data_IF_458290764603
#
_entry.id   IF_458290764603
#
_cell.length_a   1.000
_cell.length_b   1.000
_cell.length_c   1.000
_cell.angle_alpha   90.00
_cell.angle_beta   90.00
_cell.angle_gamma   90.00
#
_symmetry.space_group_name_H-M   'P 1'
#
loop_
_entity.id
_entity.type
_entity.pdbx_description
1 polymer ?
#
# COMPACT_ATOMS: atom_id res chain seq x y z
N UNK A 1 -14.38 -19.84 11.44
CA UNK A 1 -14.99 -20.39 10.37
C UNK A 1 -13.45 -20.38 9.53
N UNK A 2 -13.73 -20.84 8.23
CA UNK A 2 -12.29 -21.43 7.38
C UNK A 2 -12.25 -20.84 6.13
N UNK A 3 -11.71 -20.67 5.70
CA UNK A 3 -10.93 -20.43 4.09
C UNK A 3 -11.42 -21.53 3.07
N UNK A 4 -12.18 -21.84 2.29
CA UNK A 4 -12.16 -22.65 1.57
C UNK A 4 -11.13 -22.65 0.42
N UNK A 5 -10.11 -23.84 0.67
CA UNK A 5 -9.06 -23.26 -0.28
C UNK A 5 -9.42 -24.41 -1.81
N UNK A 6 -10.24 -25.22 -1.60
CA UNK A 6 -10.63 -25.54 -3.30
C UNK A 6 -11.86 -24.55 -3.86
N UNK A 7 -11.61 -23.14 -3.65
CA UNK A 7 -11.85 -22.24 -4.40
C UNK A 7 -10.85 -21.90 -5.82
N UNK A 8 -11.98 -21.66 -6.53
CA UNK A 8 -11.20 -21.52 -7.67
C UNK A 8 -10.30 -19.91 -7.65
N UNK A 9 -10.38 -19.46 -6.76
CA UNK A 9 -9.58 -18.15 -6.24
C UNK A 9 -8.24 -18.85 -5.92
N UNK A 10 -8.58 -19.38 -4.68
CA UNK A 10 -7.39 -19.78 -4.41
C UNK A 10 -6.60 -20.93 -4.77
N UNK A 11 -7.00 -21.69 -5.77
CA UNK A 11 -6.04 -22.39 -6.56
C UNK A 11 -5.59 -22.16 -7.43
N UNK A 12 -6.11 -20.64 -7.96
CA UNK A 12 -5.08 -19.71 -9.23
C UNK A 12 -4.31 -19.03 -7.94
N UNK A 13 -4.19 -18.39 -7.12
CA UNK A 13 -3.34 -17.73 -6.41
C UNK A 13 -2.01 -18.69 -5.71
N UNK A 14 -2.86 -19.45 -5.49
CA UNK A 14 -1.63 -20.61 -5.35
C UNK A 14 -0.43 -21.19 -6.29
N UNK A 15 -1.45 -21.56 -7.15
CA UNK A 15 -0.97 -22.29 -8.66
C UNK A 15 -0.02 -21.05 -9.63
N UNK A 16 -0.40 -19.72 -9.47
CA UNK A 16 0.71 -18.43 -9.32
C UNK A 16 1.71 -18.34 -8.61
N UNK A 17 2.20 -18.82 -7.84
CA UNK A 17 2.67 -18.68 -6.59
C UNK A 17 2.90 -16.78 -6.50
N UNK A 18 1.51 -16.87 -6.36
CA UNK A 18 1.07 -15.13 -5.70
C UNK A 18 1.34 -15.85 -3.85
N UNK A 19 2.28 -14.79 -3.12
CA UNK A 19 3.14 -15.44 -1.57
C UNK A 19 1.71 -14.80 -0.94
N UNK A 20 0.58 -13.98 -1.31
CA UNK A 20 -0.33 -13.53 -0.01
C UNK A 20 -1.51 -12.79 -0.18
N UNK A 21 -2.47 -13.07 0.89
CA UNK A 21 -3.40 -12.26 0.67
C UNK A 21 -3.84 -11.38 1.53
N UNK A 22 -4.37 -10.08 1.57
CA UNK A 22 -4.87 -9.48 2.80
C UNK A 22 -6.04 -8.96 2.41
N UNK A 23 -6.69 -8.78 4.07
CA UNK A 23 -7.77 -8.11 4.33
C UNK A 23 -8.26 -6.54 4.23
N UNK A 24 -8.88 -5.92 3.42
CA UNK A 24 -9.19 -4.52 3.32
C UNK A 24 -9.46 -4.19 5.24
N UNK A 25 -8.71 -3.61 6.06
CA UNK A 25 -9.20 -3.12 7.72
C UNK A 25 -10.05 -1.46 7.52
N UNK A 26 -9.08 -0.77 6.66
CA UNK A 26 -9.84 0.73 6.83
C UNK A 26 -9.39 1.45 5.33
N UNK A 27 -10.09 2.30 4.90
CA UNK A 27 -9.84 2.78 3.37
C UNK A 27 -10.00 4.35 3.92
N UNK A 28 -9.48 5.72 3.52
CA UNK A 28 -9.72 6.83 3.31
C UNK A 28 -10.30 7.20 1.63
N UNK A 29 -11.51 7.78 1.94
CA UNK A 29 -12.31 7.95 1.00
C UNK A 29 -13.06 9.93 0.50
N UNK A 30 -13.13 10.32 -1.02
CA UNK A 30 -13.67 11.30 -0.53
C UNK A 30 -15.02 11.36 -0.23
N UNK A 31 -15.47 12.19 0.62
CA UNK A 31 -16.74 12.79 1.15
C UNK A 31 -17.82 13.35 0.10
N UNK A 32 -16.61 14.46 -0.70
CA UNK A 32 -17.67 15.46 -2.02
C UNK A 32 -16.97 15.26 -3.56
N UNK A 33 -16.74 15.39 -4.24
CA UNK A 33 -16.46 15.76 -5.47
C UNK A 33 -15.39 16.95 -4.98
N UNK A 34 -14.09 16.20 -5.76
CA UNK A 34 -13.20 17.13 -5.84
C UNK A 34 -11.85 17.42 -7.09
N UNK A 35 -11.41 18.00 -7.36
CA UNK A 35 -10.56 18.00 -8.78
C UNK A 35 -9.00 17.80 -8.32
N UNK A 36 -8.33 17.55 -9.11
CA UNK A 36 -6.70 17.56 -9.10
C UNK A 36 -6.42 18.08 -10.63
N UNK A 37 -5.71 19.31 -10.56
CA UNK A 37 -4.95 20.01 -11.30
C UNK A 37 -3.65 20.07 -11.52
N UNK A 38 -2.85 19.46 -12.61
CA UNK A 38 -1.60 20.01 -12.63
C UNK A 38 -0.94 21.10 -13.39
N UNK A 39 -0.33 21.99 -12.58
CA UNK A 39 0.07 22.74 -12.96
C UNK A 39 1.15 23.33 -12.76
N UNK A 40 2.23 23.02 -14.08
CA UNK A 40 3.19 23.11 -15.04
C UNK A 40 4.01 24.48 -14.93
N UNK A 41 4.50 25.20 -13.77
CA UNK A 41 5.71 25.94 -13.67
C UNK A 41 6.92 26.56 -14.19
N UNK A 42 6.49 26.21 -15.81
CA UNK A 42 7.73 26.75 -16.11
C UNK A 42 8.31 27.85 -15.80
N UNK A 43 9.41 27.76 -15.01
CA UNK A 43 9.67 29.02 -14.43
C UNK A 43 11.43 29.18 -15.55
N UNK A 44 10.87 30.18 -16.54
CA UNK A 44 12.12 30.19 -17.31
C UNK A 44 12.97 31.36 -16.40
N UNK A 45 13.46 30.79 -15.64
CA UNK A 45 14.94 31.64 -15.02
C UNK A 45 16.14 31.61 -16.38
N UNK A 46 15.99 32.15 -16.97
CA UNK A 46 17.40 32.80 -17.83
C UNK A 46 17.92 33.81 -16.94
N UNK A 47 19.21 32.59 -16.44
CA UNK A 47 20.43 33.22 -15.84
C UNK A 47 21.20 31.87 -14.90
N UNK A 48 22.26 31.49 -15.39
CA UNK A 48 23.10 30.16 -14.84
C UNK A 48 22.32 28.81 -14.77
N UNK A 49 23.81 27.98 -15.52
CA UNK A 49 23.92 26.95 -15.79
C UNK A 49 22.98 25.64 -14.43
N UNK A 50 22.43 24.67 -14.93
CA UNK A 50 21.63 23.77 -14.72
C UNK A 50 20.10 24.16 -13.66
N UNK A 51 19.36 24.24 -14.43
CA UNK A 51 18.09 24.17 -14.16
C UNK A 51 17.65 23.00 -13.73
N UNK A 52 17.05 22.56 -12.26
CA UNK A 52 16.54 22.00 -11.42
C UNK A 52 14.88 22.13 -11.49
N UNK A 53 13.87 21.41 -12.68
CA UNK A 53 12.31 22.03 -12.70
C UNK A 53 11.84 21.26 -11.30
N UNK A 54 11.54 21.77 -10.61
CA UNK A 54 10.35 21.45 -9.39
C UNK A 54 9.19 21.08 -10.30
N UNK A 55 8.34 19.99 -10.17
CA UNK A 55 6.89 19.73 -10.45
C UNK A 55 5.76 19.95 -8.91
N UNK A 56 5.31 21.34 -9.03
CA UNK A 56 4.40 21.20 -8.38
C UNK A 56 3.30 20.47 -8.54
N UNK A 57 2.57 19.36 -7.60
CA UNK A 57 1.06 19.24 -8.06
C UNK A 57 -0.12 20.29 -6.62
N UNK A 58 -0.95 20.99 -7.06
CA UNK A 58 -2.06 21.03 -6.39
C UNK A 58 -3.27 20.76 -6.89
N UNK A 59 -3.63 20.50 -5.26
CA UNK A 59 -5.38 19.72 -5.19
C UNK A 59 -6.14 20.70 -4.86
N UNK A 60 -7.29 20.84 -4.85
CA UNK A 60 -8.25 21.87 -4.37
C UNK A 60 -9.64 21.14 -4.58
N UNK A 61 -10.55 21.78 -3.79
CA UNK A 61 -12.01 21.58 -3.37
C UNK A 61 -12.47 22.47 -4.20
N UNK A 62 -13.43 22.10 -5.16
CA UNK A 62 -14.40 23.25 -5.60
C UNK A 62 -16.16 22.88 -5.65
N UNK A 63 -16.50 23.94 -5.72
CA UNK A 63 -17.58 24.08 -5.28
C UNK A 63 -18.95 24.60 -6.48
N UNK A 64 -17.89 25.27 -7.00
CA UNK A 64 -18.66 26.17 -8.08
C UNK A 64 -17.53 25.70 -9.97
N UNK A 65 -18.08 25.75 -10.50
CA UNK A 65 -17.83 25.20 -12.08
C UNK A 65 -16.94 26.39 -12.75
N UNK A 66 -16.01 27.34 -12.00
CA UNK A 66 -15.91 28.40 -13.36
C UNK A 66 -14.41 27.57 -13.73
N UNK A 67 -13.68 27.37 -14.72
CA UNK A 67 -13.05 27.27 -15.57
C UNK A 67 -12.32 28.30 -16.15
N UNK A 68 -10.73 28.63 -15.21
CA UNK A 68 -9.89 29.42 -15.95
C UNK A 68 -9.01 28.41 -16.72
N UNK A 69 -8.60 28.72 -17.58
CA UNK A 69 -8.35 27.82 -18.58
C UNK A 69 -6.21 28.02 -18.96
N UNK A 70 -6.07 27.33 -18.24
CA UNK A 70 -4.10 26.93 -18.58
C UNK A 70 -3.73 26.03 -19.24
N UNK A 71 -4.19 25.15 -20.21
CA UNK A 71 -3.11 23.97 -20.04
C UNK A 71 -2.97 22.83 -19.03
N UNK A 72 -3.68 22.78 -17.83
CA UNK A 72 -3.67 21.57 -17.00
C UNK A 72 -4.49 20.47 -17.05
N UNK A 73 -4.12 19.58 -17.08
CA UNK A 73 -5.27 17.94 -17.29
C UNK A 73 -5.41 18.26 -15.93
N UNK A 74 -6.89 18.28 -15.64
CA UNK A 74 -8.04 18.03 -14.67
C UNK A 74 -8.46 16.74 -14.37
N UNK A 75 -7.99 16.01 -13.62
CA UNK A 75 -8.81 15.00 -12.88
C UNK A 75 -10.04 14.91 -11.94
N UNK A 76 -11.53 14.91 -11.94
CA UNK A 76 -12.14 15.00 -11.19
C UNK A 76 -12.27 13.80 -10.57
N UNK A 77 -12.84 13.83 -9.47
CA UNK A 77 -12.52 12.66 -8.32
C UNK A 77 -14.25 12.90 -8.15
N UNK A 78 -14.85 11.48 -8.07
CA UNK A 78 -16.08 11.58 -7.30
C UNK A 78 -16.17 11.53 -6.08
N UNK A 79 -17.46 12.15 -5.01
CA UNK A 79 -17.81 11.52 -3.62
C UNK A 79 -17.58 10.14 -3.52
N UNK A 80 -17.50 8.91 -2.22
CA UNK A 80 -16.90 7.75 -2.06
C UNK A 80 -15.94 7.20 -2.91
N UNK A 81 -14.90 7.73 -3.57
CA UNK A 81 -13.75 7.58 -4.17
C UNK A 81 -12.61 7.05 -3.01
N UNK A 82 -12.56 5.66 -3.31
CA UNK A 82 -11.18 5.33 -2.15
C UNK A 82 -9.83 5.85 -2.80
N UNK A 83 -9.03 6.73 -1.66
CA UNK A 83 -7.87 7.42 -2.36
C UNK A 83 -6.70 6.54 -1.66
N UNK A 84 -6.95 6.16 -0.83
CA UNK A 84 -6.53 4.81 0.41
C UNK A 84 -6.59 4.12 1.28
N UNK A 85 -6.00 2.74 1.39
CA UNK A 85 -6.32 1.88 1.94
C UNK A 85 -5.40 1.31 2.99
N UNK A 86 -5.65 0.86 4.34
CA UNK A 86 -4.97 0.10 5.12
C UNK A 86 -5.18 -1.56 5.16
N UNK A 87 -4.70 -2.58 5.01
CA UNK A 87 -4.45 -3.93 5.03
C UNK A 87 -3.95 -4.23 5.70
N UNK A 88 -4.39 -5.80 6.33
CA UNK A 88 -3.96 -6.81 7.05
C UNK A 88 -4.15 -8.11 6.08
N UNK A 89 -2.45 -8.02 6.49
CA UNK A 89 -1.95 -10.27 5.64
C UNK A 89 -2.75 -11.17 6.42
N UNK A 90 -2.87 -12.10 5.88
CA UNK A 90 -3.67 -13.37 5.76
C UNK A 90 -2.20 -14.16 5.92
N UNK A 91 -2.11 -15.35 6.99
CA UNK A 91 -1.26 -16.07 7.17
C UNK A 91 -2.71 -17.74 7.04
N UNK A 92 -2.31 -18.46 6.33
CA UNK A 92 -3.55 -19.39 5.51
C UNK A 92 -2.81 -20.76 5.67
N UNK A 93 -3.46 -21.41 6.63
CA UNK A 93 -3.11 -22.98 7.21
C UNK A 93 -3.60 -23.79 6.23
N UNK A 94 -3.28 -24.98 6.25
CA UNK A 94 -3.41 -26.59 5.02
C UNK A 94 -4.67 -26.83 5.47
N UNK A 95 -5.12 -26.37 6.75
CA UNK A 95 -6.21 -26.80 7.11
C UNK A 95 -7.64 -25.23 6.78
N UNK A 96 -7.17 -24.69 6.07
CA UNK A 96 -7.75 -23.65 5.79
C UNK A 96 -8.07 -22.88 6.91
N UNK A 97 -7.97 -23.09 7.96
CA UNK A 97 -8.00 -21.97 9.28
C UNK A 97 -6.65 -20.74 8.67
N UNK A 98 -6.37 -19.50 9.39
CA UNK A 98 -5.95 -18.53 9.09
C UNK A 98 -5.99 -17.58 10.10
N UNK A 99 -4.75 -16.91 10.50
CA UNK A 99 -4.40 -15.70 11.20
C UNK A 99 -4.22 -14.42 10.68
N UNK A 100 -4.51 -13.42 11.25
CA UNK A 100 -3.99 -11.79 11.18
C UNK A 100 -3.01 -11.87 11.63
N UNK A 101 -1.75 -11.24 10.79
CA UNK A 101 -0.41 -10.72 10.71
C UNK A 101 -0.47 -9.76 10.98
N UNK A 102 -0.72 -9.52 12.52
CA UNK A 102 -0.94 -7.93 13.07
C UNK A 102 0.58 -7.09 13.65
N UNK A 103 1.61 -7.99 13.72
CA UNK A 103 3.13 -7.50 14.01
C UNK A 103 3.93 -7.34 13.28
N UNK A 104 4.95 -6.81 12.91
CA UNK A 104 5.57 -6.78 11.94
C UNK A 104 6.68 -7.73 11.85
N UNK A 105 6.50 -8.69 12.74
CA UNK A 105 7.22 -10.18 12.85
C UNK A 105 6.63 -10.93 11.88
N UNK A 106 4.96 -10.99 11.66
CA UNK A 106 4.42 -11.86 11.01
C UNK A 106 4.10 -12.01 9.58
N UNK A 107 4.98 -12.83 9.03
CA UNK A 107 4.91 -12.54 7.42
C UNK A 107 3.56 -13.40 7.18
N UNK A 108 2.09 -13.00 6.55
CA UNK A 108 1.06 -13.24 6.08
C UNK A 108 1.74 -14.06 4.97
N UNK A 109 0.95 -15.04 4.16
CA UNK A 109 0.97 -16.04 2.89
C UNK A 109 0.41 -17.24 3.25
N UNK A 110 0.94 -19.09 2.55
CA UNK A 110 0.25 -19.56 2.58
C UNK A 110 1.76 -20.76 3.51
N UNK A 111 0.77 -21.74 4.50
CA UNK A 111 1.77 -22.71 4.88
C UNK A 111 2.36 -23.66 3.91
N UNK A 112 3.68 -23.71 4.12
CA UNK A 112 4.31 -24.48 3.47
C UNK A 112 4.21 -26.27 3.76
N UNK A 113 4.19 -26.81 2.39
CA UNK A 113 4.53 -28.26 2.79
C UNK A 113 6.06 -28.29 3.29
N UNK A 114 6.13 -28.52 4.76
CA UNK A 114 7.51 -28.97 5.33
C UNK A 114 8.49 -30.13 4.63
N UNK A 115 9.19 -29.94 3.64
CA UNK A 115 10.13 -31.31 3.17
C UNK A 115 11.06 -31.33 4.23
N UNK A 116 10.53 -32.72 4.82
CA UNK A 116 11.54 -33.70 5.79
C UNK A 116 12.66 -32.84 5.88
N UNK A 117 13.34 -32.45 6.92
CA UNK A 117 14.69 -32.02 7.41
C UNK A 117 15.45 -31.19 7.95
N UNK A 118 14.47 -30.38 8.27
CA UNK A 118 14.79 -29.23 9.48
C UNK A 118 13.78 -29.14 11.08
N UNK A 119 14.38 -29.93 11.60
CA UNK A 119 14.22 -29.25 13.13
C UNK A 119 14.37 -27.86 13.62
N UNK A 120 13.72 -26.90 13.35
CA UNK A 120 14.02 -26.19 13.89
C UNK A 120 12.66 -25.12 15.14
N UNK A 121 12.50 -25.39 16.33
CA UNK A 121 11.85 -24.66 16.97
C UNK A 121 11.69 -23.25 16.20
N UNK A 122 11.16 -22.51 15.68
CA UNK A 122 11.57 -21.28 15.46
C UNK A 122 10.42 -20.26 16.57
N UNK A 123 10.71 -20.49 17.89
CA UNK A 123 10.40 -20.17 18.63
C UNK A 123 11.43 -19.59 19.74
N UNK A 124 12.89 -19.24 19.34
CA UNK A 124 14.06 -18.47 19.61
C UNK A 124 13.91 -16.69 19.02
N UNK A 125 13.12 -15.89 20.09
CA UNK A 125 14.04 -15.73 21.34
C UNK A 125 15.37 -15.45 20.98
N UNK A 126 16.14 -13.81 21.12
CA UNK A 126 17.29 -13.52 21.00
C UNK A 126 17.67 -13.64 19.72
N UNK A 127 18.26 -12.32 19.25
CA UNK A 127 19.37 -11.93 18.47
C UNK A 127 19.61 -10.06 18.82
N UNK A 128 20.52 -9.91 19.83
CA UNK A 128 20.73 -8.94 19.81
C UNK A 128 20.38 -7.35 18.42
N UNK A 129 19.95 -6.85 18.46
CA UNK A 129 20.25 -5.60 17.45
C UNK A 129 19.21 -3.87 18.11
N UNK A 130 19.39 -3.60 20.11
CA UNK A 130 19.64 -2.50 20.19
C UNK A 130 20.21 -1.74 19.43
N UNK A 131 20.22 -1.51 18.25
CA UNK A 131 20.70 -0.17 17.83
C UNK A 131 20.44 0.99 18.31
N UNK A 132 21.58 1.38 18.90
CA UNK A 132 21.96 2.39 20.15
C UNK A 132 21.56 3.78 18.99
N UNK A 133 20.42 4.64 18.81
CA UNK A 133 20.00 5.54 18.67
C UNK A 133 20.55 6.68 19.53
N UNK A 134 21.51 7.34 19.70
CA UNK A 134 21.83 8.52 20.56
C UNK A 134 21.06 9.99 19.95
N UNK A 135 20.07 9.96 20.34
CA UNK A 135 20.08 11.54 19.58
C UNK A 135 21.32 12.72 19.85
N UNK A 136 21.64 13.16 19.09
CA UNK A 136 22.77 14.52 19.07
C UNK A 136 21.58 15.54 19.75
N UNK A 137 22.35 16.36 20.50
CA UNK A 137 21.69 17.38 21.38
C UNK A 137 22.09 18.58 20.82
#
# INVERSE_FOLDING_TARGET
>A
RTINLNSSLLQQVIERKREMLCILREKIMTTQKCTISEHTQTEEKISGVMGCSTKIVKVSVSENGSMMKDSSVILEIPPATTIAYGVIELFIKHSGQFEFCLLDEQQGGFEKESTEGSTYPHSALFRDALFLYQPDA
#
